data_IF_353040678468
#
_entry.id   IF_353040678468
#
_cell.length_a   1.000
_cell.length_b   1.000
_cell.length_c   1.000
_cell.angle_alpha   90.00
_cell.angle_beta   90.00
_cell.angle_gamma   90.00
#
_symmetry.space_group_name_H-M   'P 1'
#
loop_
_entity.id
_entity.type
_entity.pdbx_description
1 polymer ?
#
# COMPACT_ATOMS: atom_id res chain seq x y z
N UNK A 1 14.27 18.09 16.08
CA UNK A 1 15.13 16.78 15.99
C UNK A 1 14.81 15.88 14.34
N UNK A 2 15.87 15.85 13.40
CA UNK A 2 15.31 15.65 11.97
C UNK A 2 14.37 14.01 11.74
N UNK A 3 13.64 14.12 10.87
CA UNK A 3 12.58 13.33 10.25
C UNK A 3 13.61 12.40 9.73
N UNK A 4 13.72 11.16 10.12
CA UNK A 4 14.52 10.00 9.25
C UNK A 4 13.53 8.85 8.59
N UNK A 5 13.56 8.50 7.43
CA UNK A 5 12.55 7.36 7.13
C UNK A 5 13.61 6.51 6.40
N UNK A 6 14.06 5.41 6.25
CA UNK A 6 14.31 4.32 5.64
C UNK A 6 13.63 3.42 5.61
N UNK A 7 13.35 3.05 4.16
CA UNK A 7 12.99 2.31 3.01
C UNK A 7 11.43 1.61 3.93
N UNK A 8 10.62 2.74 4.40
CA UNK A 8 9.80 2.39 4.73
C UNK A 8 8.42 2.00 3.70
N UNK A 9 7.83 0.76 3.90
CA UNK A 9 6.44 0.57 3.46
C UNK A 9 5.60 0.10 3.97
N UNK A 10 4.60 0.13 3.18
CA UNK A 10 3.31 -0.13 3.77
C UNK A 10 2.22 -0.72 2.86
N UNK A 11 1.61 -1.77 3.04
CA UNK A 11 0.77 -2.63 1.98
C UNK A 11 -0.24 -3.13 3.09
N UNK A 12 -1.58 -3.25 2.07
CA UNK A 12 -2.93 -3.67 2.57
C UNK A 12 -3.00 -5.17 2.09
N UNK A 13 -3.65 -6.07 2.45
CA UNK A 13 -4.02 -7.45 2.26
C UNK A 13 -5.74 -7.33 1.50
N UNK A 14 -5.77 -6.92 -0.08
CA UNK A 14 -6.77 -7.31 0.03
C UNK A 14 -7.33 -8.48 -1.02
N UNK A 15 -8.78 -8.49 -0.84
CA UNK A 15 -9.38 -10.02 -1.55
C UNK A 15 -9.72 -9.92 -2.59
N UNK A 16 -8.72 -10.48 -3.63
CA UNK A 16 -9.36 -10.50 -4.75
C UNK A 16 -10.47 -11.35 -5.46
N UNK A 17 -11.70 -10.48 -5.89
CA UNK A 17 -13.16 -11.12 -6.72
C UNK A 17 -12.66 -11.48 -7.43
N UNK A 18 -13.09 -12.87 -7.72
CA UNK A 18 -13.64 -13.72 -8.76
C UNK A 18 -14.69 -13.26 -9.48
N UNK A 19 -14.75 -12.98 -10.69
CA UNK A 19 -16.36 -12.70 -11.04
C UNK A 19 -16.84 -13.94 -11.57
N UNK A 20 -18.61 -14.00 -11.29
CA UNK A 20 -19.36 -15.04 -11.74
C UNK A 20 -19.70 -15.96 -10.37
N UNK A 21 -20.98 -16.82 -10.69
CA UNK A 21 -21.41 -17.71 -9.59
C UNK A 21 -19.91 -18.64 -9.48
N UNK A 22 -19.48 -18.89 -10.58
CA UNK A 22 -18.09 -19.95 -10.97
C UNK A 22 -16.99 -19.46 -9.59
N UNK A 23 -16.55 -18.29 -9.69
CA UNK A 23 -15.66 -17.68 -9.13
C UNK A 23 -16.42 -17.70 -7.52
N UNK A 24 -17.32 -17.46 -7.41
CA UNK A 24 -18.01 -17.33 -5.96
C UNK A 24 -17.73 -18.39 -5.00
N UNK A 25 -17.84 -19.48 -5.81
CA UNK A 25 -18.31 -20.94 -5.32
C UNK A 25 -16.29 -21.35 -4.78
N UNK A 26 -15.60 -20.52 -6.29
CA UNK A 26 -14.15 -20.97 -5.74
C UNK A 26 -13.62 -20.42 -4.70
N UNK A 27 -13.88 -19.26 -4.80
CA UNK A 27 -13.56 -18.34 -3.12
C UNK A 27 -13.68 -18.58 -2.16
N UNK A 28 -14.96 -19.37 -2.15
CA UNK A 28 -15.72 -19.45 -0.92
C UNK A 28 -14.36 -21.02 -0.42
N UNK A 29 -13.82 -21.68 -1.00
CA UNK A 29 -13.06 -22.74 -0.83
C UNK A 29 -11.22 -22.14 -1.18
N UNK A 30 -11.37 -21.17 -1.91
CA UNK A 30 -9.42 -20.84 -1.67
C UNK A 30 -9.92 -19.31 -2.13
N UNK A 31 -9.71 -18.31 -0.96
CA UNK A 31 -9.52 -16.87 -1.17
C UNK A 31 -8.22 -17.00 -1.52
N UNK A 32 -8.26 -16.02 -2.79
CA UNK A 32 -7.15 -15.15 -3.48
C UNK A 32 -6.85 -13.60 -2.64
N UNK A 33 -5.71 -13.19 -2.22
CA UNK A 33 -5.45 -11.94 -1.64
C UNK A 33 -4.41 -11.30 -2.46
N UNK A 34 -4.47 -10.20 -2.75
CA UNK A 34 -3.47 -9.52 -3.35
C UNK A 34 -2.76 -8.28 -2.42
N UNK A 35 -1.50 -8.02 -2.18
CA UNK A 35 -0.93 -6.93 -1.74
C UNK A 35 -1.21 -5.72 -2.41
N UNK A 36 -1.72 -4.86 -2.29
CA UNK A 36 -1.85 -3.01 -2.62
C UNK A 36 -1.05 -2.60 -1.91
N UNK A 37 0.10 -2.12 -2.80
CA UNK A 37 0.92 -1.09 -1.54
C UNK A 37 0.97 0.30 -1.92
N UNK A 38 0.75 0.98 -0.58
CA UNK A 38 0.62 2.29 -0.23
C UNK A 38 1.75 3.17 0.15
N UNK A 39 2.71 2.39 0.72
CA UNK A 39 4.03 3.00 0.47
C UNK A 39 4.69 1.80 0.46
N UNK A 40 6.01 2.12 -0.88
CA UNK A 40 7.08 1.21 -1.54
C UNK A 40 8.30 1.84 -1.08
N UNK A 41 9.12 1.11 -0.08
CA UNK A 41 10.71 1.82 -0.14
C UNK A 41 10.56 3.02 -0.18
N UNK A 42 10.17 3.60 0.97
CA UNK A 42 10.14 5.03 0.82
C UNK A 42 11.35 6.13 1.73
N UNK A 43 12.43 6.51 1.22
CA UNK A 43 13.38 6.83 2.69
C UNK A 43 13.64 8.37 2.08
N UNK A 44 13.58 9.37 2.98
CA UNK A 44 13.36 10.66 3.38
C UNK A 44 14.40 10.86 4.38
N UNK A 45 14.71 12.20 4.71
CA UNK A 45 15.07 12.89 5.62
C UNK A 45 14.81 14.41 5.57
N UNK A 46 14.73 14.82 6.71
CA UNK A 46 13.86 16.26 6.90
C UNK A 46 14.45 16.92 7.77
N UNK A 47 14.99 17.53 7.67
CA UNK A 47 16.15 18.42 8.47
C UNK A 47 14.91 20.39 9.69
N UNK A 48 15.17 20.01 10.71
CA UNK A 48 14.74 21.56 11.33
C UNK A 48 14.81 22.76 10.66
N UNK A 49 13.34 22.82 10.83
CA UNK A 49 13.02 24.25 9.34
C UNK A 49 12.92 24.41 8.06
N UNK A 50 13.04 22.66 7.38
CA UNK A 50 12.82 22.52 6.41
C UNK A 50 11.11 21.99 6.10
N UNK A 51 11.05 23.04 4.83
CA UNK A 51 9.14 22.81 4.28
C UNK A 51 9.33 21.08 3.22
N UNK A 52 8.73 20.57 3.62
CA UNK A 52 8.61 19.24 2.35
C UNK A 52 6.69 19.06 1.93
N UNK A 53 6.87 19.40 0.84
CA UNK A 53 5.80 19.52 0.15
C UNK A 53 5.33 17.73 -0.78
N UNK A 54 4.39 17.35 -0.59
CA UNK A 54 3.69 15.90 -0.77
C UNK A 54 2.78 16.23 -1.91
N UNK A 55 3.05 15.95 -3.28
CA UNK A 55 1.93 15.72 -4.20
C UNK A 55 2.01 14.41 -4.37
N UNK A 56 0.87 14.13 -5.42
CA UNK A 56 0.82 12.85 -5.90
C UNK A 56 -1.15 12.84 -6.45
N UNK A 57 -1.15 12.17 -7.28
CA UNK A 57 -2.79 11.37 -7.63
C UNK A 57 -3.32 11.13 -6.53
N UNK A 58 -4.62 11.22 -6.35
CA UNK A 58 -5.72 10.60 -5.42
C UNK A 58 -5.72 9.02 -5.36
N UNK A 59 -5.05 8.34 -4.54
CA UNK A 59 -5.09 6.82 -4.50
C UNK A 59 -4.47 6.32 -3.26
#
# INVERSE_FOLDING_TARGET
>A
MPIQVNELSKHFRMFKREAGLSGAIRSFFKRKYENSHALNRISLSIEDGEILGILGENG
#
